data_IF_734028131716
#
_entry.id   IF_734028131716
#
_cell.length_a   1.000
_cell.length_b   1.000
_cell.length_c   1.000
_cell.angle_alpha   90.00
_cell.angle_beta   90.00
_cell.angle_gamma   90.00
#
_symmetry.space_group_name_H-M   'P 1'
#
loop_
_entity.id
_entity.type
_entity.pdbx_description
1 polymer ?
#
# COMPACT_ATOMS: atom_id res chain seq x y z
N UNK A 1 17.31 -20.10 12.85
CA UNK A 1 16.71 -19.06 13.13
C UNK A 1 17.71 -17.97 12.22
N UNK A 2 17.38 -17.71 10.85
CA UNK A 2 17.99 -17.03 10.29
C UNK A 2 17.35 -15.22 10.07
N UNK A 3 18.86 -15.15 10.51
CA UNK A 3 18.41 -13.20 11.08
C UNK A 3 17.82 -12.71 9.12
N UNK A 4 16.90 -12.00 9.31
CA UNK A 4 16.51 -11.03 8.20
C UNK A 4 17.64 -9.98 8.16
N UNK A 5 18.51 -9.89 7.38
CA UNK A 5 19.57 -9.09 6.69
C UNK A 5 18.64 -7.84 6.08
N UNK A 6 18.97 -6.63 6.92
CA UNK A 6 18.44 -5.60 6.56
C UNK A 6 19.65 -4.97 5.40
N UNK A 7 19.36 -5.20 4.11
CA UNK A 7 19.60 -4.68 3.13
C UNK A 7 19.38 -3.02 3.03
N UNK A 8 20.82 -2.47 3.38
CA UNK A 8 21.24 -1.11 3.40
C UNK A 8 20.88 -0.21 2.85
N UNK A 9 19.97 1.36 3.29
CA UNK A 9 19.07 2.03 2.98
C UNK A 9 19.88 3.19 2.01
N UNK A 10 21.55 2.79 1.66
CA UNK A 10 22.08 3.94 0.96
C UNK A 10 22.94 3.29 -0.23
N UNK A 11 22.19 1.89 -1.08
CA UNK A 11 23.01 1.44 -2.27
C UNK A 11 22.08 1.93 -3.64
N UNK A 12 22.38 2.20 -4.46
CA UNK A 12 21.64 2.56 -5.65
C UNK A 12 20.45 1.70 -6.23
N UNK A 13 19.30 2.59 -6.23
CA UNK A 13 18.03 1.72 -6.89
C UNK A 13 18.53 1.63 -8.23
N UNK A 14 19.16 0.18 -8.47
CA UNK A 14 19.09 -0.69 -9.26
C UNK A 14 18.32 -1.39 -10.03
N UNK A 15 18.69 -1.87 -11.42
CA UNK A 15 17.57 -2.93 -11.75
C UNK A 15 16.99 -3.85 -11.28
N UNK A 16 18.44 -4.56 -9.99
CA UNK A 16 18.28 -5.64 -9.34
C UNK A 16 17.22 -5.57 -8.23
N UNK A 17 17.27 -4.16 -7.56
CA UNK A 17 16.31 -3.49 -6.46
C UNK A 17 15.23 -3.51 -6.75
N UNK A 18 14.73 -3.04 -7.76
CA UNK A 18 13.60 -2.46 -8.29
C UNK A 18 12.76 -3.67 -8.86
N UNK A 19 13.65 -4.57 -9.17
CA UNK A 19 12.51 -6.16 -9.54
C UNK A 19 12.49 -6.88 -8.47
N UNK A 20 13.86 -6.69 -7.49
CA UNK A 20 12.94 -7.89 -6.14
C UNK A 20 12.02 -6.84 -4.90
N UNK A 21 12.29 -5.54 -4.80
CA UNK A 21 11.52 -5.26 -3.91
C UNK A 21 10.72 -3.89 -4.78
N UNK A 22 10.83 -3.00 -5.38
CA UNK A 22 10.25 -2.02 -5.64
C UNK A 22 8.92 -2.22 -6.39
N UNK A 23 9.25 -3.51 -7.34
CA UNK A 23 8.07 -3.80 -7.88
C UNK A 23 6.77 -4.37 -7.03
N UNK A 24 7.36 -5.36 -6.11
CA UNK A 24 6.19 -5.81 -4.92
C UNK A 24 5.41 -4.66 -4.31
N UNK A 25 6.37 -3.48 -4.04
CA UNK A 25 5.39 -2.54 -3.10
C UNK A 25 4.84 -1.44 -4.50
N UNK A 26 5.25 -1.69 -5.34
CA UNK A 26 4.52 -0.78 -6.28
C UNK A 26 2.88 -1.29 -6.81
N UNK A 27 2.91 -3.27 -6.85
CA UNK A 27 2.28 -3.68 -7.00
C UNK A 27 1.28 -4.04 -5.87
N UNK A 28 1.47 -3.73 -4.53
CA UNK A 28 0.79 -3.62 -3.51
C UNK A 28 -0.01 -2.16 -3.31
N UNK A 29 1.12 -1.34 -3.87
CA UNK A 29 0.21 0.30 -4.06
C UNK A 29 -0.68 0.32 -5.10
N UNK A 30 -0.69 -0.19 -5.99
CA UNK A 30 -1.84 0.02 -7.28
C UNK A 30 -3.03 -0.87 -6.70
N UNK A 31 -2.67 -2.08 -6.01
CA UNK A 31 -4.24 -3.16 -5.72
C UNK A 31 -5.00 -3.09 -4.52
N UNK A 32 -3.63 -2.25 -3.27
CA UNK A 32 -4.38 -2.02 -2.11
C UNK A 32 -4.72 -0.84 -1.31
N UNK A 33 -3.65 -0.08 -2.09
CA UNK A 33 -4.07 1.28 -1.64
C UNK A 33 -4.99 2.36 -2.32
N UNK A 34 -4.79 2.26 -3.89
CA UNK A 34 -6.03 2.75 -4.90
C UNK A 34 -7.06 2.33 -4.65
N UNK A 35 -7.55 0.72 -4.51
CA UNK A 35 -8.55 0.12 -4.11
C UNK A 35 -9.28 0.83 -3.08
N UNK A 36 -8.36 1.09 -1.76
CA UNK A 36 -9.31 1.96 -0.54
C UNK A 36 -9.64 3.52 -0.81
N UNK A 37 -8.84 4.07 -1.32
CA UNK A 37 -9.38 5.50 -2.17
C UNK A 37 -10.98 5.89 -2.88
N UNK A 38 -10.61 4.43 -3.67
CA UNK A 38 -12.31 4.61 -3.81
C UNK A 38 -13.38 4.04 -3.32
N UNK A 39 -13.07 3.27 -2.08
CA UNK A 39 -14.26 3.28 -1.18
C UNK A 39 -14.38 4.08 -0.31
N UNK A 40 -13.48 4.99 -0.09
CA UNK A 40 -13.59 6.47 0.37
C UNK A 40 -14.18 7.31 -0.14
N UNK A 41 -13.78 7.59 -1.34
CA UNK A 41 -14.63 8.27 -2.05
C UNK A 41 -16.21 8.01 -2.31
N UNK A 42 -16.68 6.82 -2.63
CA UNK A 42 -17.59 6.21 -2.65
C UNK A 42 -18.41 6.35 -1.38
N UNK A 43 -18.14 6.02 -0.57
CA UNK A 43 -18.68 6.13 1.06
C UNK A 43 -19.14 7.44 0.96
N UNK A 44 -18.03 8.82 0.79
CA UNK A 44 -17.79 9.69 1.42
C UNK A 44 -19.70 10.51 0.00
N UNK A 45 -19.67 10.11 -0.83
CA UNK A 45 -20.54 10.53 -2.30
C UNK A 45 -21.92 9.93 -1.22
N UNK A 46 -21.96 9.18 -0.68
CA UNK A 46 -23.12 8.64 0.02
C UNK A 46 -23.46 8.91 1.34
N UNK A 47 -22.49 10.07 1.76
CA UNK A 47 -23.15 10.52 3.22
C UNK A 47 -22.48 9.24 3.80
N UNK A 48 -22.03 8.36 4.00
CA UNK A 48 -21.92 7.24 5.17
C UNK A 48 -20.71 7.85 5.89
N UNK A 49 -20.65 8.22 6.79
CA UNK A 49 -19.18 8.88 7.40
C UNK A 49 -18.59 7.80 8.52
N UNK A 50 -19.49 6.67 8.90
CA UNK A 50 -19.02 5.72 9.87
C UNK A 50 -17.99 4.78 8.36
N UNK A 51 -18.70 4.52 7.53
CA UNK A 51 -17.73 3.71 6.48
C UNK A 51 -16.43 4.46 5.58
N UNK A 52 -17.01 5.70 5.91
CA UNK A 52 -15.65 6.68 5.36
C UNK A 52 -14.59 6.57 6.23
N UNK A 53 -14.82 6.51 7.89
CA UNK A 53 -13.56 6.21 9.11
C UNK A 53 -13.37 4.94 8.42
N UNK A 54 -13.92 3.93 8.80
CA UNK A 54 -13.89 2.75 8.19
C UNK A 54 -12.88 2.09 6.72
N UNK A 55 -13.10 2.99 6.02
CA UNK A 55 -11.93 3.04 4.89
C UNK A 55 -10.86 3.79 4.90
N UNK A 56 -10.90 4.73 5.56
CA UNK A 56 -9.49 5.70 5.86
C UNK A 56 -8.46 4.66 6.83
N UNK A 57 -8.95 3.53 7.83
CA UNK A 57 -8.04 2.50 8.25
C UNK A 57 -8.04 1.48 7.65
N UNK A 58 -8.46 1.03 7.19
CA UNK A 58 -8.01 0.32 5.61
C UNK A 58 -6.93 0.70 4.72
N UNK A 59 -7.29 2.52 4.38
CA UNK A 59 -6.11 2.86 3.71
C UNK A 59 -4.83 3.19 4.30
N UNK A 60 -5.02 2.95 5.55
CA UNK A 60 -3.81 3.08 6.61
C UNK A 60 -2.98 2.08 6.50
N UNK A 61 -4.01 1.29 6.72
CA UNK A 61 -3.34 -0.70 6.87
C UNK A 61 -2.44 -0.73 5.83
N UNK A 62 -3.18 -0.63 4.42
CA UNK A 62 -2.56 -0.57 3.07
C UNK A 62 -1.51 -0.13 3.14
N UNK A 63 -1.48 0.97 3.37
CA UNK A 63 -0.15 2.25 3.33
C UNK A 63 1.17 2.02 4.03
N UNK A 64 0.77 0.79 5.09
CA UNK A 64 1.67 0.38 6.23
C UNK A 64 2.33 -0.78 5.61
N UNK A 65 1.66 -1.53 5.06
CA UNK A 65 1.76 -2.41 4.48
C UNK A 65 2.87 -2.49 3.23
N UNK A 66 2.63 -1.06 2.28
CA UNK A 66 3.39 -1.62 0.85
C UNK A 66 4.91 -0.65 1.53
N UNK A 67 4.72 0.33 2.60
CA UNK A 67 5.96 0.83 3.55
C UNK A 67 6.98 -0.84 3.80
N UNK A 68 6.22 -1.94 4.52
CA UNK A 68 7.16 -2.82 4.80
C UNK A 68 7.48 -3.65 3.21
N UNK A 69 6.59 -3.33 2.33
CA UNK A 69 6.78 -4.07 0.75
C UNK A 69 8.51 -3.46 0.77
N UNK A 70 8.28 -1.59 0.53
CA UNK A 70 9.09 -1.16 0.28
C UNK A 70 10.31 -1.63 1.32
N UNK A 71 10.22 -1.61 1.92
CA UNK A 71 11.35 -2.26 3.27
C UNK A 71 12.14 -4.01 2.92
N UNK A 72 11.67 -4.26 1.95
CA UNK A 72 11.80 -5.62 1.36
C UNK A 72 11.14 -6.81 2.01
N UNK A 73 10.16 -6.84 2.89
CA UNK A 73 9.21 -7.69 3.13
C UNK A 73 8.76 -8.68 2.54
N UNK A 74 8.84 -9.81 2.20
CA UNK A 74 8.23 -10.57 1.03
C UNK A 74 7.03 -11.50 1.56
N UNK A 75 6.11 -11.30 0.71
CA UNK A 75 4.91 -12.11 1.34
C UNK A 75 3.90 -11.92 1.65
N UNK A 76 2.38 -11.66 2.21
CA UNK A 76 0.73 -11.26 3.01
C UNK A 76 1.52 -11.65 4.24
N UNK A 77 1.70 -10.58 5.55
CA UNK A 77 1.78 -10.58 6.70
C UNK A 77 0.69 -11.26 6.84
N UNK A 78 0.29 -12.67 7.77
CA UNK A 78 -0.10 -13.53 8.96
C UNK A 78 -1.47 -11.87 9.32
N UNK A 79 -2.63 -12.35 9.43
CA UNK A 79 -3.53 -11.21 9.79
C UNK A 79 -3.26 -10.67 11.16
N UNK A 80 -2.34 -11.93 12.04
CA UNK A 80 -2.63 -11.25 13.69
C UNK A 80 -1.20 -10.30 13.29
N UNK A 81 -0.23 -11.04 12.49
CA UNK A 81 1.34 -10.03 12.42
C UNK A 81 0.92 -8.45 11.92
N UNK A 82 0.01 -8.65 11.00
CA UNK A 82 -0.29 -7.11 10.77
C UNK A 82 -0.65 -6.23 11.30
N UNK A 83 -1.87 -6.58 12.74
CA UNK A 83 -2.64 -5.88 13.25
C UNK A 83 -1.91 -5.69 14.65
N UNK A 84 -0.56 -6.31 15.08
CA UNK A 84 0.85 -6.08 15.43
C UNK A 84 1.15 -5.19 15.05
N UNK A 85 1.55 -5.03 14.12
CA UNK A 85 2.23 -3.98 13.46
C UNK A 85 1.64 -2.38 13.64
N UNK A 86 -0.11 -2.48 13.20
CA UNK A 86 -0.38 -1.08 13.68
C UNK A 86 -0.75 -0.45 14.52
N UNK A 87 -0.57 -1.78 15.57
CA UNK A 87 -0.73 -1.36 17.19
C UNK A 87 0.49 -0.80 17.67
N UNK A 88 1.49 -1.21 17.36
CA UNK A 88 2.84 -1.35 18.09
C UNK A 88 3.58 -0.96 17.31
N UNK A 89 4.24 -0.78 15.89
CA UNK A 89 4.25 -0.78 15.10
C UNK A 89 4.90 1.15 14.97
N UNK A 90 6.15 1.92 14.58
CA UNK A 90 6.50 3.07 14.73
C UNK A 90 6.67 4.16 13.70
N UNK A 91 5.87 3.18 12.77
CA UNK A 91 5.79 4.14 11.45
C UNK A 91 4.87 5.15 11.39
N UNK A 92 5.21 6.36 10.45
CA UNK A 92 3.66 6.95 10.62
C UNK A 92 2.29 7.02 10.69
N UNK A 93 2.29 6.08 9.42
CA UNK A 93 0.78 5.15 9.12
C UNK A 93 0.25 4.44 10.08
N UNK A 94 1.22 3.49 11.09
CA UNK A 94 0.76 2.94 12.38
C UNK A 94 0.45 3.81 12.74
N UNK A 95 1.10 5.39 13.52
CA UNK A 95 0.32 6.16 14.64
C UNK A 95 -0.70 6.62 14.02
N UNK A 96 -0.79 7.06 12.79
CA UNK A 96 -2.34 7.65 11.88
C UNK A 96 -3.15 6.81 12.02
N UNK A 97 -2.84 5.57 11.85
CA UNK A 97 -3.75 4.87 12.20
C UNK A 97 -4.69 4.26 13.70
N UNK A 98 -3.71 4.35 14.32
CA UNK A 98 -4.04 4.29 15.61
C UNK A 98 -4.94 5.67 16.39
N UNK A 99 -4.34 6.94 15.60
CA UNK A 99 -5.30 8.33 16.18
C UNK A 99 -6.76 8.26 15.25
N UNK A 100 -7.03 7.63 14.56
CA UNK A 100 -8.24 7.94 13.83
C UNK A 100 -9.38 7.67 14.52
N UNK A 101 -10.93 8.24 14.58
CA UNK A 101 -11.65 7.86 15.31
C UNK A 101 -12.30 7.05 15.22
N UNK A 102 -13.05 6.54 16.30
CA UNK A 102 -13.72 4.64 16.11
C UNK A 102 -14.76 5.24 14.82
N UNK A 103 -15.22 4.42 13.78
CA UNK A 103 -16.45 5.18 12.75
C UNK A 103 -17.52 4.95 13.09
N UNK A 104 -18.19 4.21 14.42
CA UNK A 104 -19.34 3.95 14.94
C UNK A 104 -19.70 4.95 15.36
N UNK A 105 -20.65 5.72 15.03
CA UNK A 105 -21.24 7.09 15.29
C UNK A 105 -20.07 8.32 14.93
N UNK A 106 -19.27 8.03 13.89
CA UNK A 106 -18.35 8.86 13.28
C UNK A 106 -19.33 9.91 13.07
N UNK A 107 -19.17 11.21 12.88
CA UNK A 107 -19.81 12.50 11.70
C UNK A 107 -18.52 12.70 10.41
N UNK A 108 -19.73 13.71 9.84
CA UNK A 108 -18.43 14.29 8.86
C UNK A 108 -17.15 14.94 8.86
N UNK A 109 -17.30 15.71 10.17
CA UNK A 109 -16.06 16.27 10.67
C UNK A 109 -14.81 15.15 10.95
N UNK A 110 -15.24 14.06 11.36
CA UNK A 110 -14.47 13.02 11.80
C UNK A 110 -14.14 12.11 10.64
N UNK A 111 -14.79 12.48 9.18
CA UNK A 111 -14.69 11.64 8.08
C UNK A 111 -13.89 12.65 7.10
N UNK A 112 -14.03 13.85 7.48
CA UNK A 112 -12.90 14.80 6.81
C UNK A 112 -11.48 14.81 7.26
N UNK A 113 -11.38 14.69 8.56
CA UNK A 113 -9.89 14.71 9.18
C UNK A 113 -9.43 13.42 8.86
N UNK A 114 -10.06 11.96 9.02
CA UNK A 114 -9.61 11.05 8.53
C UNK A 114 -9.11 10.62 7.01
N UNK A 115 -9.62 11.31 6.32
CA UNK A 115 -8.99 11.61 4.57
C UNK A 115 -8.11 12.41 4.58
N UNK A 116 -7.76 13.79 5.48
CA UNK A 116 -7.03 14.51 5.51
C UNK A 116 -5.55 13.78 5.77
N UNK A 117 -6.25 12.90 6.76
CA UNK A 117 -4.54 12.24 7.48
C UNK A 117 -4.37 11.03 6.34
N UNK A 118 -5.15 10.05 5.74
CA UNK A 118 -4.62 9.30 4.88
C UNK A 118 -4.20 9.59 3.10
N UNK A 119 -4.68 11.31 3.12
CA UNK A 119 -4.16 11.73 1.85
C UNK A 119 -2.62 11.93 2.00
N UNK A 120 -1.99 12.47 3.74
CA UNK A 120 -1.02 12.97 4.07
C UNK A 120 -0.27 11.54 3.63
N UNK A 121 -0.20 10.08 3.87
CA UNK A 121 0.28 9.49 4.49
C UNK A 121 0.19 8.75 3.28
N UNK A 122 -0.42 9.11 1.90
CA UNK A 122 -0.52 8.61 0.87
C UNK A 122 0.67 9.11 -0.09
N UNK A 123 0.65 10.87 0.36
CA UNK A 123 1.57 11.49 -0.55
C UNK A 123 3.16 10.95 -0.16
N UNK A 124 3.49 10.66 1.09
CA UNK A 124 4.83 10.21 1.95
C UNK A 124 4.39 8.87 0.92
N UNK A 125 3.95 7.82 1.00
CA UNK A 125 3.98 6.79 -0.07
C UNK A 125 4.27 6.84 -1.02
N UNK A 126 4.05 7.91 -1.87
CA UNK A 126 4.04 8.08 -3.67
C UNK A 126 5.37 8.70 -3.52
N UNK A 127 5.69 9.51 -2.73
CA UNK A 127 7.22 10.33 -2.94
C UNK A 127 8.71 8.68 -2.40
N UNK A 128 7.69 7.65 -1.57
CA UNK A 128 9.16 6.82 -2.04
C UNK A 128 8.74 5.62 -2.65
N UNK A 129 8.02 5.82 -3.57
CA UNK A 129 7.60 4.39 -4.35
C UNK A 129 9.28 5.19 -5.64
N UNK A 130 9.51 4.06 -6.05
CA UNK A 130 10.30 3.89 -7.12
C UNK A 130 9.96 4.39 -8.19
N UNK A 131 9.07 4.63 -8.76
CA UNK A 131 8.57 4.93 -10.13
C UNK A 131 7.07 5.81 -9.70
N UNK A 132 6.63 6.14 -10.77
CA UNK A 132 5.00 6.61 -10.55
C UNK A 132 4.19 5.57 -10.75
N UNK A 133 3.33 4.73 -10.01
CA UNK A 133 2.30 3.81 -10.23
C UNK A 133 1.23 5.04 -11.25
N UNK A 134 0.56 4.41 -12.50
CA UNK A 134 -0.31 4.83 -12.65
C UNK A 134 -1.58 4.63 -12.43
N UNK A 135 -2.86 5.07 -12.22
CA UNK A 135 -4.17 4.17 -11.46
C UNK A 135 -4.62 3.42 -12.07
N UNK A 136 -4.76 1.64 -11.18
CA UNK A 136 -5.43 0.64 -11.95
C UNK A 136 -6.88 0.75 -12.82
N UNK A 137 -7.59 1.49 -12.39
CA UNK A 137 -8.94 1.49 -12.76
C UNK A 137 -9.56 2.78 -13.24
N UNK A 138 -9.82 3.51 -14.31
CA UNK A 138 -10.53 4.37 -15.12
C UNK A 138 -11.50 3.94 -14.83
N UNK A 139 -12.68 5.03 -14.80
CA UNK A 139 -14.14 4.88 -14.83
C UNK A 139 -14.56 3.84 -15.87
N UNK A 140 -13.28 4.22 -16.97
CA UNK A 140 -13.58 3.17 -18.41
C UNK A 140 -13.00 1.83 -18.34
N UNK A 141 -12.37 1.02 -17.18
CA UNK A 141 -12.07 -0.09 -17.04
C UNK A 141 -10.70 -0.34 -17.94
N UNK A 142 -9.85 0.76 -18.11
CA UNK A 142 -8.56 0.47 -18.65
C UNK A 142 -7.80 0.42 -17.45
N UNK A 143 -6.69 -1.01 -17.31
CA UNK A 143 -6.15 -1.41 -16.68
C UNK A 143 -4.62 -1.73 -17.02
N UNK A 144 -3.49 -0.12 -16.77
CA UNK A 144 -2.33 0.20 -16.99
C UNK A 144 -1.44 -0.80 -16.41
N UNK A 145 -1.54 -1.11 -15.40
CA UNK A 145 -0.76 -2.15 -14.51
C UNK A 145 -0.88 -3.04 -14.89
N UNK A 146 -1.42 -4.49 -15.71
CA UNK A 146 -1.62 -5.80 -16.22
C UNK A 146 -0.22 -5.65 -16.96
N UNK A 147 -0.13 -3.96 -18.00
CA UNK A 147 1.17 -4.05 -18.86
C UNK A 147 2.23 -3.98 -18.09
N UNK A 148 2.35 -3.36 -16.99
CA UNK A 148 3.25 -2.69 -15.60
C UNK A 148 3.56 -4.44 -15.32
N UNK A 149 2.73 -5.25 -14.90
CA UNK A 149 3.38 -6.51 -14.64
C UNK A 149 3.91 -7.34 -15.40
N UNK A 150 3.10 -7.69 -16.55
CA UNK A 150 4.09 -8.04 -17.89
C UNK A 150 5.65 -7.62 -18.31
N UNK A 151 5.63 -6.10 -18.11
CA UNK A 151 6.34 -5.96 -18.38
C UNK A 151 7.68 -5.64 -17.59
N UNK A 152 7.29 -5.64 -15.73
CA UNK A 152 8.12 -6.40 -14.97
C UNK A 152 8.63 -7.78 -15.31
N UNK A 153 7.46 -8.36 -15.34
CA UNK A 153 7.92 -10.08 -15.59
C UNK A 153 9.37 -10.02 -16.66
N UNK A 154 8.53 -9.54 -17.87
CA UNK A 154 9.56 -9.28 -18.71
C UNK A 154 11.24 -9.17 -18.42
N UNK A 155 11.31 -7.73 -17.85
CA UNK A 155 12.33 -7.16 -17.17
C UNK A 155 13.14 -8.62 -16.26
N UNK A 156 12.16 -9.61 -15.14
CA UNK A 156 12.71 -10.24 -14.12
C UNK A 156 13.40 -11.64 -15.19
N UNK A 157 12.87 -11.71 -15.93
CA UNK A 157 13.20 -12.81 -16.74
C UNK A 157 14.38 -12.64 -17.95
N UNK A 158 14.62 -11.27 -18.36
CA UNK A 158 16.27 -10.85 -18.67
C UNK A 158 16.88 -10.98 -17.43
N UNK A 159 16.98 -10.69 -16.22
CA UNK A 159 17.87 -10.27 -15.15
C UNK A 159 17.98 -12.11 -14.83
N UNK A 160 16.87 -13.78 -15.23
CA UNK A 160 17.35 -14.50 -14.74
C UNK A 160 16.83 -14.86 -13.38
N UNK A 161 15.42 -13.69 -13.02
CA UNK A 161 15.15 -13.84 -11.77
C UNK A 161 14.04 -15.07 -12.09
N UNK A 162 13.08 -15.23 -11.22
CA UNK A 162 11.64 -16.09 -11.21
C UNK A 162 10.84 -15.62 -11.75
N UNK A 163 9.56 -15.76 -12.17
CA UNK A 163 7.75 -15.20 -11.97
C UNK A 163 7.77 -14.73 -10.57
N UNK A 164 7.28 -13.90 -10.17
CA UNK A 164 6.57 -13.62 -9.19
C UNK A 164 5.18 -14.20 -9.16
N UNK A 165 4.45 -14.36 -8.10
CA UNK A 165 3.33 -14.67 -7.55
C UNK A 165 3.09 -13.99 -7.07
N UNK A 166 2.31 -12.65 -7.91
CA UNK A 166 1.65 -11.57 -7.82
C UNK A 166 0.50 -11.73 -6.85
N UNK A 167 0.05 -12.21 -6.33
CA UNK A 167 -1.60 -12.88 -5.63
C UNK A 167 -1.11 -13.16 -3.95
N UNK A 168 0.27 -13.50 -3.85
CA UNK A 168 0.38 -13.55 -2.72
C UNK A 168 1.69 -12.73 -2.16
N UNK A 169 1.11 -11.32 -2.90
CA UNK A 169 2.27 -9.96 -2.44
C UNK A 169 0.94 -9.22 -2.19
N UNK A 170 -0.36 -9.46 -2.42
CA UNK A 170 -1.83 -8.72 -1.93
C UNK A 170 -2.31 -9.35 -0.57
N UNK A 171 -2.06 -8.07 0.65
CA UNK A 171 -3.12 -9.04 1.76
C UNK A 171 -4.55 -8.73 1.68
#
# INVERSE_FOLDING_TARGET
MAGGDRVSAAGSYNVQWFTTVGAGAGWVYAMAVQGCFRDIDAAYAEEDWPTVVEACHGALSAITYCHQALAGFVGAPARLEHVLELALGTATSCAAARALPVAFGAGRADADAARAVVVAEDALLVAALPVRIPVLRSADGFFPNVRIAADIEALRGQEGLPALDWMSLVP
#
